data_IF_727523864145
#
_entry.id   IF_727523864145
#
_cell.length_a   1.000
_cell.length_b   1.000
_cell.length_c   1.000
_cell.angle_alpha   90.00
_cell.angle_beta   90.00
_cell.angle_gamma   90.00
#
_symmetry.space_group_name_H-M   'P 1'
#
loop_
_entity.id
_entity.type
_entity.pdbx_description
1 polymer ?
#
# COMPACT_ATOMS: atom_id res chain seq x y z
N UNK A 1 6.94 -28.57 -3.13
CA UNK A 1 7.42 -26.86 -2.78
C UNK A 1 7.71 -26.32 -3.74
N UNK A 2 6.43 -24.99 -3.64
CA UNK A 2 6.38 -23.70 -4.59
C UNK A 2 7.79 -22.95 -3.74
N UNK A 3 8.74 -22.81 -5.18
CA UNK A 3 9.69 -21.69 -5.15
C UNK A 3 9.35 -20.12 -4.71
N UNK A 4 9.97 -19.81 -3.72
CA UNK A 4 9.87 -18.11 -3.74
C UNK A 4 10.39 -17.21 -4.69
N UNK A 5 9.10 -16.38 -5.24
CA UNK A 5 9.86 -15.93 -6.27
C UNK A 5 10.27 -14.87 -6.33
N UNK A 6 11.11 -14.57 -7.32
CA UNK A 6 12.23 -13.24 -7.18
C UNK A 6 11.51 -12.49 -8.12
N UNK A 7 11.59 -11.42 -6.87
CA UNK A 7 11.21 -9.79 -7.01
C UNK A 7 12.10 -9.03 -7.73
N UNK A 8 11.42 -8.06 -8.35
CA UNK A 8 12.68 -7.02 -8.86
C UNK A 8 13.08 -5.87 -7.76
N UNK A 9 12.01 -5.29 -7.03
CA UNK A 9 12.35 -3.61 -6.15
C UNK A 9 11.29 -4.33 -4.42
N UNK A 10 10.98 -5.66 -4.73
CA UNK A 10 10.75 -5.93 -3.25
C UNK A 10 11.56 -7.18 -2.61
N UNK A 11 11.67 -7.30 -1.56
CA UNK A 11 12.05 -9.41 -1.19
C UNK A 11 11.14 -9.92 -0.27
N UNK A 12 11.73 -10.94 -0.81
CA UNK A 12 10.07 -12.12 -0.05
C UNK A 12 10.95 -13.10 0.44
N UNK A 13 10.51 -13.53 1.31
CA UNK A 13 10.92 -14.36 2.41
C UNK A 13 10.06 -15.30 3.28
N UNK A 14 10.19 -16.27 3.18
CA UNK A 14 9.33 -17.22 3.93
C UNK A 14 9.94 -18.21 4.84
N UNK A 15 9.47 -18.20 6.04
CA UNK A 15 10.14 -18.34 7.29
C UNK A 15 8.31 -18.23 8.59
N UNK A 16 8.95 -20.14 9.00
CA UNK A 16 8.03 -20.52 9.56
C UNK A 16 6.36 -20.61 9.45
N UNK A 17 6.06 -20.29 7.80
CA UNK A 17 4.78 -20.06 7.17
C UNK A 17 4.62 -18.63 7.48
N UNK A 18 5.08 -17.66 7.63
CA UNK A 18 5.29 -16.11 7.18
C UNK A 18 5.71 -15.53 6.05
N UNK A 19 4.76 -15.25 5.19
CA UNK A 19 5.64 -14.89 4.32
C UNK A 19 5.85 -13.46 4.39
N UNK A 20 7.10 -12.76 3.95
CA UNK A 20 6.95 -11.34 4.55
C UNK A 20 7.62 -10.76 3.07
N UNK A 21 6.83 -9.83 2.75
CA UNK A 21 7.03 -8.67 1.64
C UNK A 21 7.30 -7.76 2.00
N UNK A 22 8.86 -7.44 2.10
CA UNK A 22 9.09 -5.83 2.51
C UNK A 22 9.22 -5.03 0.98
N UNK A 23 9.04 -3.76 0.88
CA UNK A 23 9.08 -3.00 0.00
C UNK A 23 10.41 -2.92 -0.09
N UNK A 24 11.54 -2.37 -1.14
CA UNK A 24 12.66 -2.34 -0.85
C UNK A 24 13.34 -1.44 -1.64
N UNK A 25 12.74 -0.58 -2.19
CA UNK A 25 12.68 0.79 -2.78
C UNK A 25 13.15 2.03 -1.62
N UNK A 26 13.50 2.25 -0.54
CA UNK A 26 14.03 3.29 0.29
C UNK A 26 14.56 4.60 -0.05
N UNK A 27 15.29 4.41 -1.15
CA UNK A 27 15.71 5.36 -2.37
C UNK A 27 14.75 6.41 -2.61
N UNK A 28 13.38 5.67 -2.80
CA UNK A 28 12.25 6.65 -3.33
C UNK A 28 10.80 6.16 -2.09
N UNK A 29 11.77 6.25 -0.59
CA UNK A 29 10.47 5.90 0.20
C UNK A 29 9.22 4.92 0.01
N UNK A 30 9.96 4.33 -0.70
CA UNK A 30 9.09 2.95 -1.35
C UNK A 30 7.54 3.00 -1.74
N UNK A 31 7.73 4.39 -2.86
CA UNK A 31 7.13 4.67 -4.07
C UNK A 31 6.34 3.69 -4.96
N UNK A 32 5.26 3.51 -4.90
CA UNK A 32 4.82 2.20 -5.46
C UNK A 32 4.53 2.41 -7.44
N UNK A 33 4.38 3.68 -7.53
CA UNK A 33 4.67 4.34 -8.60
C UNK A 33 6.20 4.67 -9.56
N UNK A 34 6.33 4.25 -10.49
CA UNK A 34 7.83 4.93 -11.36
C UNK A 34 8.66 3.96 -10.32
N UNK A 35 8.13 2.72 -10.16
CA UNK A 35 9.36 0.67 -9.33
C UNK A 35 8.24 0.04 -10.18
N UNK A 36 8.80 -1.50 -9.43
CA UNK A 36 8.33 -2.43 -9.83
C UNK A 36 7.27 -2.99 -8.64
N UNK A 37 7.23 -1.86 -7.62
CA UNK A 37 6.74 -2.30 -6.40
C UNK A 37 5.67 -2.93 -6.81
N UNK A 38 4.88 -2.58 -8.06
CA UNK A 38 3.26 -3.00 -8.46
C UNK A 38 3.25 -4.31 -8.52
N UNK A 39 4.22 -4.89 -9.84
CA UNK A 39 4.51 -6.30 -9.89
C UNK A 39 4.67 -7.15 -8.89
N UNK A 40 5.43 -6.71 -8.18
CA UNK A 40 6.00 -7.78 -6.75
C UNK A 40 4.90 -8.12 -6.09
N UNK A 41 4.20 -6.71 -5.56
CA UNK A 41 3.19 -7.16 -4.72
C UNK A 41 2.06 -7.81 -5.58
N UNK A 42 1.51 -7.43 -6.72
CA UNK A 42 0.89 -8.42 -7.83
C UNK A 42 1.38 -10.16 -7.84
N UNK A 43 2.51 -9.83 -7.62
CA UNK A 43 3.56 -11.52 -8.08
C UNK A 43 3.48 -12.13 -6.83
N UNK A 44 3.45 -11.40 -5.56
CA UNK A 44 3.66 -11.88 -4.27
C UNK A 44 2.09 -12.45 -3.80
N UNK A 45 0.92 -12.07 -4.28
CA UNK A 45 -0.40 -12.02 -4.38
C UNK A 45 -1.02 -13.37 -4.32
N UNK A 46 -0.44 -13.40 -5.93
CA UNK A 46 -0.62 -15.25 -6.67
C UNK A 46 0.10 -16.07 -5.98
N UNK A 47 1.23 -15.45 -5.96
CA UNK A 47 2.17 -16.84 -5.63
C UNK A 47 1.96 -17.60 -3.92
N UNK A 48 1.57 -16.28 -3.02
CA UNK A 48 0.74 -16.87 -1.50
C UNK A 48 -0.43 -17.76 -1.64
N UNK A 49 -1.83 -17.56 -2.88
CA UNK A 49 -2.79 -18.50 -3.13
C UNK A 49 -1.96 -19.77 -3.64
N UNK A 50 -0.99 -20.26 -4.30
CA UNK A 50 -0.43 -21.48 -4.82
C UNK A 50 0.64 -22.18 -3.78
N UNK A 51 0.98 -21.55 -2.94
CA UNK A 51 1.98 -21.77 -1.89
C UNK A 51 1.22 -22.48 -0.37
N UNK A 52 1.02 -23.70 -0.15
CA UNK A 52 0.44 -24.53 0.48
C UNK A 52 1.36 -24.29 2.13
N UNK A 53 2.55 -23.96 1.97
CA UNK A 53 3.52 -23.53 3.32
C UNK A 53 3.62 -22.50 3.73
N UNK A 54 2.30 -21.23 3.31
CA UNK A 54 2.38 -19.88 3.79
C UNK A 54 0.74 -20.01 4.32
N UNK A 55 0.81 -19.32 5.62
CA UNK A 55 -0.54 -19.21 6.97
C UNK A 55 -0.64 -17.99 7.11
N UNK A 56 0.45 -16.61 6.29
CA UNK A 56 0.18 -15.74 6.56
C UNK A 56 1.00 -14.44 6.01
N UNK A 57 0.37 -13.59 5.23
CA UNK A 57 0.84 -12.62 4.32
C UNK A 57 1.74 -11.31 5.36
N UNK A 58 2.66 -10.98 5.57
CA UNK A 58 2.87 -9.90 6.33
C UNK A 58 4.17 -8.90 5.02
N UNK A 59 3.37 -7.51 5.06
CA UNK A 59 3.91 -6.47 3.76
C UNK A 59 4.15 -5.22 4.87
N UNK A 60 5.21 -4.99 4.91
CA UNK A 60 6.11 -3.70 5.36
C UNK A 60 7.41 -3.07 4.63
N UNK A 61 7.60 -2.13 4.94
CA UNK A 61 9.00 -1.16 4.01
C UNK A 61 10.84 -1.17 4.63
N UNK A 62 11.22 -1.20 3.97
CA UNK A 62 12.82 -1.23 4.07
C UNK A 62 13.01 0.41 4.03
N UNK A 63 13.56 0.62 5.16
CA UNK A 63 14.09 1.93 5.66
C UNK A 63 13.14 2.64 6.50
N UNK A 64 12.96 4.25 6.39
CA UNK A 64 12.31 4.77 6.87
C UNK A 64 11.00 5.06 6.95
N UNK A 65 10.38 4.74 5.63
CA UNK A 65 9.05 4.85 5.22
C UNK A 65 8.56 3.21 5.47
N UNK A 66 7.31 3.28 5.29
CA UNK A 66 6.17 1.85 4.89
C UNK A 66 6.13 1.81 3.05
N UNK A 67 5.69 3.29 3.09
CA UNK A 67 5.49 3.60 1.42
C UNK A 67 4.80 5.17 1.48
N UNK A 68 5.58 6.05 0.27
CA UNK A 68 5.25 7.38 -0.22
C UNK A 68 3.89 7.24 -0.92
N UNK A 69 3.90 6.26 -2.00
CA UNK A 69 2.58 5.93 -2.42
C UNK A 69 2.60 6.36 -4.29
N UNK A 70 2.39 7.47 -4.56
CA UNK A 70 2.31 7.50 -5.64
C UNK A 70 4.00 8.32 -6.01
N UNK A 71 4.04 8.69 -7.07
CA UNK A 71 5.47 9.53 -7.43
C UNK A 71 5.34 10.74 -7.95
N UNK A 72 4.92 12.11 -6.62
CA UNK A 72 4.99 12.98 -6.64
C UNK A 72 5.66 14.27 -7.74
N UNK A 73 7.04 13.88 -8.19
CA UNK A 73 7.56 14.08 -9.38
C UNK A 73 7.25 13.80 -10.91
N UNK A 74 6.67 12.73 -11.22
CA UNK A 74 6.32 12.15 -11.84
C UNK A 74 4.82 12.70 -12.73
N UNK A 75 4.05 12.84 -11.28
CA UNK A 75 2.77 13.50 -11.25
C UNK A 75 2.82 14.79 -11.73
N UNK A 76 4.07 16.14 -11.17
CA UNK A 76 4.02 17.23 -11.45
C UNK A 76 4.68 17.32 -12.94
N UNK A 77 5.74 16.72 -13.28
CA UNK A 77 6.26 16.47 -14.96
C UNK A 77 5.60 16.12 -15.48
N UNK A 78 4.02 15.14 -15.05
CA UNK A 78 3.05 14.84 -16.40
C UNK A 78 4.19 13.39 -16.98
N UNK A 79 4.87 12.79 -16.55
CA UNK A 79 5.82 11.64 -16.66
C UNK A 79 5.67 10.45 -16.46
N UNK A 80 6.37 9.60 -16.98
CA UNK A 80 5.68 8.06 -16.21
C UNK A 80 4.41 8.06 -16.25
N UNK A 81 4.03 7.14 -15.35
CA UNK A 81 2.71 6.55 -15.50
C UNK A 81 1.46 7.48 -15.71
N UNK A 82 1.93 9.03 -15.47
CA UNK A 82 0.89 10.35 -15.45
C UNK A 82 1.38 10.98 -16.74
N UNK A 83 2.29 10.50 -17.39
CA UNK A 83 2.06 11.05 -19.32
C UNK A 83 1.10 11.06 -19.68
N UNK A 84 0.69 12.14 -20.86
CA UNK A 84 -0.13 11.90 -22.01
C UNK A 84 -1.73 12.71 -21.43
N UNK A 85 -2.42 12.50 -21.97
CA UNK A 85 -3.97 12.50 -21.38
C UNK A 85 -4.51 11.71 -20.46
N UNK A 86 -5.95 12.61 -20.11
CA UNK A 86 -6.20 11.75 -19.48
C UNK A 86 -7.59 10.26 -19.21
N UNK A 87 -7.49 9.78 -20.91
CA UNK A 87 -7.86 8.56 -21.01
C UNK A 87 -6.45 7.76 -20.74
N UNK A 88 -5.47 8.09 -21.59
CA UNK A 88 -4.27 7.33 -21.18
C UNK A 88 -3.91 7.05 -19.92
N UNK A 89 -3.73 8.28 -19.08
CA UNK A 89 -4.13 8.20 -17.50
C UNK A 89 -4.38 6.70 -16.81
N UNK A 90 -6.31 7.16 -16.67
CA UNK A 90 -6.86 5.97 -16.45
C UNK A 90 -6.74 4.65 -17.14
N UNK A 91 -6.23 4.53 -18.00
CA UNK A 91 -5.71 3.11 -19.04
C UNK A 91 -4.30 2.72 -17.89
N UNK A 92 -3.25 3.56 -17.57
CA UNK A 92 -2.39 3.13 -16.70
C UNK A 92 -2.65 2.88 -15.13
N UNK A 93 -3.69 3.73 -15.33
CA UNK A 93 -4.30 3.22 -13.72
C UNK A 93 -4.82 2.05 -13.71
N UNK A 94 -5.50 1.65 -14.71
CA UNK A 94 -6.33 0.22 -14.30
C UNK A 94 -5.19 -0.64 -14.74
N UNK A 95 -4.23 -0.78 -15.31
CA UNK A 95 -3.09 -1.45 -16.11
C UNK A 95 -1.93 -1.38 -14.80
N UNK A 96 -1.74 -0.62 -14.00
CA UNK A 96 -0.77 -0.61 -13.09
C UNK A 96 -1.60 -0.55 -11.78
N UNK A 97 -1.34 0.60 -10.55
CA UNK A 97 -1.48 0.80 -9.56
C UNK A 97 -2.93 0.14 -9.19
N UNK A 98 -3.74 -0.06 -9.46
CA UNK A 98 -5.44 -0.33 -9.46
C UNK A 98 -5.01 -1.89 -9.36
N UNK A 99 -4.25 -3.05 -9.85
CA UNK A 99 -4.10 -4.01 -9.75
C UNK A 99 -3.86 -4.65 -8.27
N UNK A 100 -3.07 -3.53 -7.45
CA UNK A 100 -2.69 -4.26 -6.08
C UNK A 100 -3.84 -4.35 -5.34
N UNK A 101 -5.06 -3.29 -5.25
CA UNK A 101 -6.47 -3.78 -4.35
C UNK A 101 -7.06 -5.07 -4.82
N UNK A 102 -7.19 -5.20 -6.44
CA UNK A 102 -7.67 -6.38 -6.68
C UNK A 102 -7.10 -7.72 -6.34
N UNK A 103 -5.55 -7.21 -6.55
CA UNK A 103 -4.67 -8.71 -5.95
C UNK A 103 -4.92 -8.95 -4.72
N UNK A 104 -4.80 -8.31 -3.23
CA UNK A 104 -4.50 -8.32 -2.26
C UNK A 104 -5.64 -9.07 -1.65
N UNK A 105 -7.06 -8.23 -2.54
CA UNK A 105 -8.49 -8.64 -2.21
C UNK A 105 -8.93 -10.09 -2.43
N UNK A 106 -7.70 -10.72 -3.44
CA UNK A 106 -7.79 -12.31 -3.81
C UNK A 106 -6.85 -13.22 -3.09
N UNK A 107 -6.29 -12.66 -2.12
CA UNK A 107 -5.36 -13.35 -1.23
C UNK A 107 -6.33 -14.01 -0.05
N UNK A 108 -5.82 -15.43 -0.29
CA UNK A 108 -6.74 -16.67 0.99
C UNK A 108 -6.47 -16.58 1.95
N UNK A 109 -5.03 -16.00 2.46
CA UNK A 109 -4.53 -16.09 3.94
C UNK A 109 -4.01 -14.54 4.60
N UNK A 110 -4.55 -14.52 6.02
CA UNK A 110 -4.44 -12.95 6.49
C UNK A 110 -3.39 -12.42 6.00
N UNK A 111 -3.21 -11.17 6.24
CA UNK A 111 -2.44 -9.82 5.55
C UNK A 111 -2.70 -9.00 6.64
N UNK A 112 -1.04 -8.80 7.37
CA UNK A 112 -1.02 -7.88 8.09
C UNK A 112 0.12 -6.75 7.58
N UNK A 113 -0.26 -5.65 7.90
CA UNK A 113 0.49 -4.78 7.91
C UNK A 113 1.56 -4.44 8.61
N UNK A 114 2.58 -4.46 8.54
CA UNK A 114 3.45 -3.83 9.53
C UNK A 114 4.38 -2.50 9.17
N UNK A 115 3.83 -1.64 9.90
CA UNK A 115 3.67 0.12 9.11
C UNK A 115 4.84 0.42 9.41
N UNK A 116 6.33 0.46 9.38
CA UNK A 116 7.38 0.34 10.17
C UNK A 116 7.32 2.25 10.01
N UNK A 117 7.09 3.16 9.39
CA UNK A 117 7.22 4.74 8.88
C UNK A 117 5.62 5.21 8.37
N UNK A 118 6.16 6.49 7.74
CA UNK A 118 5.22 6.95 7.25
C UNK A 118 3.84 6.16 5.90
N UNK A 119 2.77 5.92 5.95
CA UNK A 119 2.25 5.81 5.28
C UNK A 119 1.28 6.59 4.62
N UNK A 120 1.56 6.89 3.10
CA UNK A 120 1.10 8.54 2.60
C UNK A 120 0.19 8.23 1.13
N UNK A 121 -0.63 8.53 0.99
CA UNK A 121 -1.62 8.12 -0.11
C UNK A 121 -1.91 6.79 -0.38
N UNK A 122 -1.77 6.30 -1.85
CA UNK A 122 -1.28 4.95 -2.38
C UNK A 122 -0.87 3.73 -1.05
N UNK A 123 0.03 4.70 -0.36
CA UNK A 123 0.95 3.98 0.38
C UNK A 123 0.02 3.84 1.60
N UNK A 124 -0.89 5.02 2.19
CA UNK A 124 -1.56 4.60 3.01
C UNK A 124 -2.67 3.71 2.56
N UNK A 125 -3.24 3.47 1.60
CA UNK A 125 -4.29 2.79 0.96
C UNK A 125 -3.66 1.16 0.76
N UNK A 126 -2.33 1.47 0.46
CA UNK A 126 -1.79 -0.48 0.78
C UNK A 126 -2.07 -0.99 1.84
N UNK A 127 -1.79 0.04 2.99
CA UNK A 127 -1.85 -0.42 4.40
C UNK A 127 -4.00 -0.59 4.76
N UNK A 128 -3.95 -0.16 4.40
CA UNK A 128 -5.80 -0.37 4.78
C UNK A 128 -6.33 -1.44 3.57
N UNK A 129 -5.76 -2.12 2.81
CA UNK A 129 -6.07 -3.27 2.03
C UNK A 129 -5.46 -4.57 3.19
N UNK A 130 -4.42 -4.50 4.25
CA UNK A 130 -4.46 -5.30 5.16
C UNK A 130 -5.55 -6.26 6.02
N UNK A 131 -5.65 -7.26 6.44
CA UNK A 131 -6.66 -7.25 7.44
C UNK A 131 -6.40 -6.79 8.75
N UNK A 132 -5.07 -6.74 9.27
CA UNK A 132 -4.66 -6.42 10.35
C UNK A 132 -3.52 -5.47 10.11
N UNK A 133 -3.50 -4.30 10.67
CA UNK A 133 -2.74 -3.00 10.54
C UNK A 133 -1.61 -3.00 12.53
N UNK A 134 0.11 -3.23 12.39
CA UNK A 134 0.59 -2.72 13.70
C UNK A 134 1.14 -1.35 12.89
N UNK A 135 1.77 -0.70 13.67
CA UNK A 135 2.45 0.33 13.76
C UNK A 135 3.70 0.61 14.97
N UNK A 136 4.76 1.56 13.99
CA UNK A 136 5.98 1.97 14.54
C UNK A 136 4.83 2.95 15.27
N UNK A 137 5.62 3.27 16.38
CA UNK A 137 5.06 4.91 17.16
C UNK A 137 5.85 5.89 16.08
N UNK A 138 7.09 5.90 15.15
CA UNK A 138 7.19 6.61 14.01
C UNK A 138 6.08 6.88 12.79
N UNK A 139 5.29 6.18 12.84
CA UNK A 139 4.68 5.97 11.60
C UNK A 139 3.74 7.07 11.60
N UNK A 140 2.82 7.59 10.42
CA UNK A 140 2.65 8.50 9.68
C UNK A 140 1.20 7.82 8.82
N UNK A 141 0.07 8.71 8.91
CA UNK A 141 -0.89 8.02 8.11
C UNK A 141 -1.66 9.24 7.38
N UNK A 142 -1.72 8.93 6.20
CA UNK A 142 -2.02 10.75 5.11
C UNK A 142 -3.05 10.00 4.15
N UNK A 143 -4.30 10.19 3.93
CA UNK A 143 -4.95 10.35 2.43
C UNK A 143 -4.87 11.48 1.57
N UNK A 144 -3.55 11.90 1.13
CA UNK A 144 -3.14 13.21 0.62
C UNK A 144 -3.16 13.49 -0.62
N UNK A 145 -4.45 12.75 -1.11
CA UNK A 145 -4.82 12.76 -2.67
C UNK A 145 -4.85 13.96 -2.97
N UNK A 146 -6.32 15.09 -2.24
CA UNK A 146 -6.48 16.38 -2.36
C UNK A 146 -5.66 17.49 -2.71
N UNK A 147 -4.46 17.17 -1.70
CA UNK A 147 -3.29 18.21 -2.14
C UNK A 147 -2.67 18.48 -3.23
N UNK A 148 -2.94 17.17 -4.16
CA UNK A 148 -2.38 17.34 -5.48
C UNK A 148 -3.75 17.60 -6.56
N UNK A 149 -5.02 17.40 -5.91
CA UNK A 149 -6.01 17.98 -6.83
C UNK A 149 -6.60 16.67 -7.44
N UNK A 150 -6.52 15.72 -6.78
CA UNK A 150 -6.81 14.12 -7.34
C UNK A 150 -7.73 13.85 -6.49
N UNK A 151 -8.43 12.67 -6.78
CA UNK A 151 -9.19 11.83 -5.51
C UNK A 151 -8.15 10.25 -5.43
N UNK A 152 -8.78 9.79 -4.25
CA UNK A 152 -8.24 8.46 -4.23
C UNK A 152 -8.98 7.13 -5.29
N UNK A 153 -7.75 6.84 -6.73
CA UNK A 153 -7.89 5.95 -7.29
C UNK A 153 -7.50 4.97 -7.03
N UNK A 154 -7.06 4.02 -5.87
CA UNK A 154 -6.49 2.66 -6.11
C UNK A 154 -7.16 1.95 -5.01
N UNK A 155 -8.23 2.62 -4.30
CA UNK A 155 -8.95 1.61 -3.50
C UNK A 155 -8.96 1.87 -2.03
N UNK A 156 -8.39 3.37 -1.73
CA UNK A 156 -8.28 4.22 -0.27
C UNK A 156 -9.93 4.34 -0.30
N UNK A 157 -10.65 4.71 -0.99
CA UNK A 157 -12.11 5.28 -0.73
C UNK A 157 -13.43 4.17 -0.73
N UNK A 158 -12.83 3.09 -0.59
CA UNK A 158 -13.47 1.36 -0.56
C UNK A 158 -12.85 1.20 0.97
N UNK A 159 -11.63 0.68 1.17
CA UNK A 159 -10.82 0.51 1.99
C UNK A 159 -11.28 0.83 3.79
N UNK A 160 -10.95 2.21 3.50
CA UNK A 160 -11.30 2.95 4.85
C UNK A 160 -11.96 3.47 5.19
N UNK A 161 -13.37 3.46 4.47
CA UNK A 161 -14.48 3.35 5.15
C UNK A 161 -15.34 2.45 5.93
N UNK A 162 -14.86 1.24 5.60
CA UNK A 162 -15.04 0.04 5.91
C UNK A 162 -14.73 -0.27 7.52
N UNK A 163 -13.40 0.19 7.26
CA UNK A 163 -12.46 -0.04 8.40
C UNK A 163 -12.33 1.38 9.70
N UNK A 164 -12.66 2.26 9.42
CA UNK A 164 -13.33 3.04 10.01
C UNK A 164 -14.97 4.15 10.42
N UNK A 165 -15.51 3.56 9.66
CA UNK A 165 -16.53 4.55 9.33
C UNK A 165 -16.55 5.75 7.95
N UNK A 166 -17.64 5.86 7.97
CA UNK A 166 -18.28 6.78 6.84
C UNK A 166 -17.35 8.12 7.30
N UNK A 167 -17.79 8.68 8.17
CA UNK A 167 -17.71 10.02 9.15
C UNK A 167 -16.32 10.42 8.97
N UNK A 168 -15.96 9.47 9.67
CA UNK A 168 -13.97 9.36 9.74
C UNK A 168 -13.75 9.16 8.75
N UNK A 169 -13.67 8.32 7.82
CA UNK A 169 -12.61 8.05 6.53
C UNK A 169 -13.24 9.57 5.53
N UNK A 170 -13.97 9.92 5.63
CA UNK A 170 -14.66 10.87 4.41
C UNK A 170 -13.65 12.27 5.57
N UNK A 171 -13.80 13.01 6.18
CA UNK A 171 -12.34 14.24 7.10
C UNK A 171 -11.47 13.76 6.42
N UNK A 172 -10.91 12.24 6.91
CA UNK A 172 -9.43 12.28 6.38
C UNK A 172 -9.38 12.53 4.68
N UNK A 173 -10.27 11.78 4.47
CA UNK A 173 -10.02 12.35 3.00
C UNK A 173 -9.87 13.88 2.13
N UNK A 174 -11.09 14.35 2.92
CA UNK A 174 -11.06 15.67 2.61
C UNK A 174 -10.55 16.54 3.05
N UNK A 175 -10.20 16.79 4.29
CA UNK A 175 -8.53 17.31 4.81
C UNK A 175 -7.72 16.76 4.34
N UNK A 176 -7.15 16.08 3.75
CA UNK A 176 -6.05 15.37 3.86
C UNK A 176 -4.75 16.00 4.75
N UNK A 177 -5.50 15.64 5.99
CA UNK A 177 -4.51 16.08 6.99
C UNK A 177 -3.39 14.61 7.18
N UNK A 178 -2.18 14.88 8.03
CA UNK A 178 -1.85 13.75 8.51
C UNK A 178 -1.96 13.74 9.75
N UNK A 179 -2.03 11.96 9.89
CA UNK A 179 -2.24 11.67 11.45
C UNK A 179 -0.74 10.95 12.12
N UNK A 180 -0.81 10.78 13.55
CA UNK A 180 0.13 9.98 13.72
C UNK A 180 -0.64 8.40 13.87
N UNK A 181 0.60 7.37 14.65
CA UNK A 181 0.20 6.19 14.93
C UNK A 181 -0.82 6.33 16.51
N UNK A 182 -0.51 7.00 17.35
CA UNK A 182 -1.86 7.29 18.56
C UNK A 182 -3.05 7.43 17.89
N UNK A 183 -3.63 8.63 17.11
CA UNK A 183 -4.12 9.27 16.84
C UNK A 183 -4.98 8.24 16.03
N UNK A 184 -4.00 7.30 14.79
CA UNK A 184 -4.56 6.37 13.95
C UNK A 184 -4.96 5.23 15.07
N UNK A 185 -4.22 4.89 15.82
CA UNK A 185 -4.85 3.59 16.98
C UNK A 185 -6.42 4.35 17.53
N UNK A 186 -6.49 5.37 18.09
CA UNK A 186 -7.59 5.80 18.28
C UNK A 186 -8.96 5.44 17.33
N UNK A 187 -8.37 5.89 16.02
CA UNK A 187 -9.07 5.96 15.13
C UNK A 187 -9.92 4.84 14.51
N UNK A 188 -9.26 3.50 14.89
CA UNK A 188 -9.06 2.11 14.88
C UNK A 188 -8.77 1.79 13.32
N UNK A 189 -7.62 2.66 12.80
CA UNK A 189 -6.60 2.51 11.53
C UNK A 189 -5.74 1.38 11.85
N UNK A 190 -5.05 1.56 13.02
CA UNK A 190 -3.87 0.88 13.64
C UNK A 190 -4.64 -0.18 14.94
N UNK A 191 -4.51 -1.57 14.59
CA UNK A 191 -4.41 -2.31 16.29
C UNK A 191 -3.99 -2.62 17.32
N UNK A 192 -2.64 -2.06 17.32
CA UNK A 192 -1.48 -1.54 17.70
C UNK A 192 -0.68 -0.71 17.14
N UNK A 193 0.31 0.07 18.44
CA UNK A 193 1.56 0.96 18.14
C UNK A 193 2.72 0.22 19.03
#
# INVERSE_FOLDING_TARGET
MTTVPKLTDALLTLENRVATLTLNRHDLRNALTGSNLIDDIVTTAEWVNQCEDVSVLVITGAGSAFSAGGNIRDMTNRSGDFAGDVAECADRYRKGIQRIPLALQNVEVPIIAAVNGPAIGAGFDLANMADIRIASDNAKFGETFLNLGIIPGDGGAWFMQRLIGYQRAFELTLTGRVIDATEAKELGIVLEV
#
